data_IF_777182320944
#
_entry.id   IF_777182320944
#
_cell.length_a   1.000
_cell.length_b   1.000
_cell.length_c   1.000
_cell.angle_alpha   90.00
_cell.angle_beta   90.00
_cell.angle_gamma   90.00
#
_symmetry.space_group_name_H-M   'P 1'
#
loop_
_entity.id
_entity.type
_entity.pdbx_description
1 polymer ?
#
# COMPACT_ATOMS: atom_id res chain seq x y z
N UNK A 1 -11.65 -5.84 -9.21
CA UNK A 1 -11.32 -4.73 -8.35
C UNK A 1 -10.67 -5.97 -7.10
N UNK A 2 -9.62 -5.27 -6.78
CA UNK A 2 -8.34 -6.30 -5.66
C UNK A 2 -8.61 -5.52 -4.78
N UNK A 3 -9.06 -6.53 -3.43
CA UNK A 3 -8.97 -6.12 -2.04
C UNK A 3 -7.55 -6.39 -1.16
N UNK A 4 -7.24 -5.20 -0.79
CA UNK A 4 -6.05 -4.91 -0.04
C UNK A 4 -6.17 -4.49 1.71
N UNK A 5 -7.03 -5.15 2.10
CA UNK A 5 -7.36 -5.56 3.56
C UNK A 5 -8.69 -3.88 3.88
N UNK A 6 -8.57 -4.14 5.58
CA UNK A 6 -9.14 -2.87 6.28
C UNK A 6 -7.89 -2.22 6.43
N UNK A 7 -8.87 -0.85 6.21
CA UNK A 7 -8.43 1.09 6.29
C UNK A 7 -8.78 1.31 7.62
N UNK A 8 -8.50 1.92 8.28
CA UNK A 8 -8.80 2.94 9.21
C UNK A 8 -9.45 4.25 8.53
N UNK A 9 -10.78 4.60 8.42
CA UNK A 9 -11.25 5.38 7.70
C UNK A 9 -12.58 6.16 8.80
N UNK A 10 -12.12 7.55 9.78
CA UNK A 10 -13.04 8.19 10.58
C UNK A 10 -13.78 7.36 11.35
N UNK A 11 -12.27 6.79 11.99
CA UNK A 11 -12.31 5.90 13.67
C UNK A 11 -13.20 4.35 12.95
N UNK A 12 -13.61 3.74 11.52
CA UNK A 12 -14.03 2.95 11.41
C UNK A 12 -13.23 1.91 10.38
N UNK A 13 -13.35 0.63 10.39
CA UNK A 13 -12.70 0.11 9.69
C UNK A 13 -13.15 0.20 7.85
N UNK A 14 -12.83 0.86 6.90
CA UNK A 14 -13.77 0.61 5.74
C UNK A 14 -12.50 -0.37 4.99
N UNK A 15 -13.09 -1.47 3.79
CA UNK A 15 -12.41 -2.41 3.06
C UNK A 15 -11.89 -1.18 2.23
N UNK A 16 -10.71 -1.74 1.92
CA UNK A 16 -9.85 -1.00 0.96
C UNK A 16 -9.53 -1.70 -0.11
N UNK A 17 -10.04 -1.55 -1.53
CA UNK A 17 -9.84 -2.05 -2.94
C UNK A 17 -8.93 -1.23 -3.95
N UNK A 18 -8.53 -1.95 -5.25
CA UNK A 18 -7.82 -1.33 -6.29
C UNK A 18 -8.25 -1.78 -7.28
N UNK A 19 -7.98 -0.76 -8.54
CA UNK A 19 -7.91 -1.88 -9.77
C UNK A 19 -6.23 -1.91 -10.02
N UNK A 20 -5.91 -2.74 -11.08
CA UNK A 20 -4.77 -3.55 -11.34
C UNK A 20 -3.94 -2.42 -11.09
N UNK A 21 -4.19 -0.90 -11.83
CA UNK A 21 -3.28 0.42 -12.43
C UNK A 21 -2.98 0.96 -11.04
N UNK A 22 -3.97 1.12 -10.18
CA UNK A 22 -4.07 1.27 -9.04
C UNK A 22 -2.71 0.92 -8.17
N UNK A 23 -3.00 -0.63 -7.98
CA UNK A 23 -2.05 -1.71 -7.03
C UNK A 23 -0.74 -0.97 -7.76
N UNK A 24 -0.28 -1.69 -9.16
CA UNK A 24 0.73 -1.05 -9.63
C UNK A 24 1.30 0.37 -9.59
N UNK A 25 0.70 1.30 -9.16
CA UNK A 25 0.63 2.98 -8.58
C UNK A 25 1.63 2.50 -7.39
N UNK A 26 0.89 2.05 -6.37
CA UNK A 26 0.69 1.86 -4.80
C UNK A 26 2.13 1.37 -4.41
N UNK A 27 2.60 -0.20 -5.67
CA UNK A 27 3.67 -0.73 -5.37
C UNK A 27 4.81 -0.04 -5.54
N UNK A 28 5.13 0.62 -6.76
CA UNK A 28 6.02 1.44 -7.35
C UNK A 28 6.54 2.27 -6.50
N UNK A 29 5.00 2.97 -5.69
CA UNK A 29 5.59 3.74 -4.52
C UNK A 29 6.38 3.25 -3.41
N UNK A 30 5.90 2.16 -2.78
CA UNK A 30 6.44 1.47 -1.68
C UNK A 30 7.97 0.55 -2.00
N UNK A 31 7.80 0.23 -3.37
CA UNK A 31 9.20 0.10 -3.72
C UNK A 31 10.34 1.27 -3.41
N UNK A 32 9.69 2.02 -4.69
CA UNK A 32 10.91 3.59 -4.55
C UNK A 32 10.84 3.72 -2.70
N UNK A 33 9.97 3.90 -1.85
CA UNK A 33 10.08 3.92 -0.15
C UNK A 33 11.06 3.63 0.00
N UNK A 34 11.10 2.49 0.30
CA UNK A 34 11.82 0.97 1.00
C UNK A 34 13.50 0.85 0.10
N UNK A 35 13.47 1.25 -1.02
CA UNK A 35 14.72 1.19 -1.99
C UNK A 35 15.61 2.61 -1.24
N UNK A 36 14.92 3.71 -1.01
CA UNK A 36 15.34 5.33 -0.43
C UNK A 36 15.77 4.99 1.33
N UNK A 37 15.27 3.89 1.43
CA UNK A 37 15.46 3.95 3.46
C UNK A 37 15.80 2.87 3.30
N UNK A 38 16.83 1.71 3.02
CA UNK A 38 17.14 0.54 3.13
C UNK A 38 17.32 0.26 4.66
N UNK A 39 16.66 -0.70 5.16
CA UNK A 39 17.12 -1.22 6.59
C UNK A 39 19.24 -1.29 6.69
N UNK A 40 19.52 -0.99 7.62
CA UNK A 40 20.55 -1.52 8.21
C UNK A 40 20.31 -2.77 7.79
N UNK A 41 20.78 -3.73 7.52
CA UNK A 41 20.78 -4.85 7.04
C UNK A 41 21.58 -5.18 8.46
N UNK A 42 20.60 -5.66 9.16
CA UNK A 42 21.34 -7.00 10.65
C UNK A 42 21.64 -7.39 10.70
#
# INVERSE_FOLDING_TARGET
MIWLGPVQWDGQHAPFFACEECLDRLMQQARAYFMARQPISV
#
